data_IF_575739340892
#
_entry.id   IF_575739340892
#
_cell.length_a   1.000
_cell.length_b   1.000
_cell.length_c   1.000
_cell.angle_alpha   90.00
_cell.angle_beta   90.00
_cell.angle_gamma   90.00
#
_symmetry.space_group_name_H-M   'P 1'
#
loop_
_entity.id
_entity.type
_entity.pdbx_description
1 polymer ?
#
# COMPACT_ATOMS: atom_id res chain seq x y z
N UNK A 1 -20.92 -6.29 -13.09
CA UNK A 1 -21.31 -5.33 -12.81
C UNK A 1 -20.03 -4.28 -12.34
N UNK A 2 -19.47 -3.33 -13.24
CA UNK A 2 -18.18 -3.02 -13.00
C UNK A 2 -18.38 -2.10 -11.34
N UNK A 3 -17.22 -1.76 -10.62
CA UNK A 3 -17.26 -1.21 -9.62
C UNK A 3 -17.92 0.42 -9.37
N UNK A 4 -17.48 1.05 -10.32
CA UNK A 4 -17.79 2.43 -10.70
C UNK A 4 -16.59 3.62 -10.20
N UNK A 5 -15.46 2.99 -9.71
CA UNK A 5 -14.07 3.22 -8.89
C UNK A 5 -13.16 4.18 -10.07
N UNK A 6 -13.05 3.41 -10.94
CA UNK A 6 -11.99 3.66 -12.16
C UNK A 6 -12.64 3.00 -13.52
N UNK A 7 -12.20 3.62 -14.53
CA UNK A 7 -12.06 2.64 -16.02
C UNK A 7 -11.41 1.99 -16.06
N UNK A 8 -11.50 1.13 -17.23
CA UNK A 8 -10.91 0.64 -18.08
C UNK A 8 -9.64 0.83 -18.81
N UNK A 9 -8.64 0.78 -18.36
CA UNK A 9 -7.31 1.40 -19.03
C UNK A 9 -6.55 0.54 -19.34
N UNK A 10 -6.62 -0.07 -20.87
CA UNK A 10 -5.39 -1.05 -21.28
C UNK A 10 -4.08 -0.59 -20.87
N UNK A 11 -2.90 -1.68 -20.32
CA UNK A 11 -1.66 -1.31 -20.41
C UNK A 11 -0.71 -0.81 -21.72
N UNK A 12 -1.81 -0.93 -22.67
CA UNK A 12 -0.95 -0.70 -24.40
C UNK A 12 -1.51 0.49 -24.49
N UNK A 13 -0.26 1.71 -25.59
CA UNK A 13 -0.39 2.44 -26.00
C UNK A 13 -0.80 3.65 -24.91
N UNK A 14 -0.83 3.64 -23.91
CA UNK A 14 -0.74 4.25 -22.59
C UNK A 14 0.21 5.71 -22.57
N UNK A 15 0.14 6.85 -22.35
CA UNK A 15 1.44 8.01 -22.27
C UNK A 15 2.60 7.85 -21.72
N UNK A 16 3.96 7.82 -21.96
CA UNK A 16 4.81 7.67 -21.11
C UNK A 16 4.65 8.27 -19.44
N UNK A 17 4.76 6.72 -18.77
CA UNK A 17 5.02 7.25 -17.45
C UNK A 17 7.01 7.44 -17.29
N UNK A 18 7.65 8.62 -16.80
CA UNK A 18 8.40 8.53 -16.34
C UNK A 18 8.74 9.15 -14.87
N UNK A 19 9.93 8.96 -13.81
CA UNK A 19 10.10 9.28 -12.59
C UNK A 19 11.04 10.51 -12.87
N UNK A 20 11.21 11.08 -11.31
CA UNK A 20 12.65 12.09 -11.53
C UNK A 20 13.60 11.48 -11.87
N UNK A 21 14.26 12.73 -12.50
CA UNK A 21 15.50 12.48 -12.91
C UNK A 21 15.50 11.52 -14.32
N UNK A 22 14.47 11.12 -15.26
CA UNK A 22 14.66 10.12 -15.80
C UNK A 22 14.26 9.10 -15.46
N UNK A 23 14.42 8.27 -13.75
CA UNK A 23 14.55 7.23 -12.88
C UNK A 23 12.92 6.35 -14.19
N UNK A 24 12.88 5.32 -13.89
CA UNK A 24 12.19 4.26 -15.04
C UNK A 24 10.95 3.67 -13.77
N UNK A 25 11.66 3.59 -12.68
CA UNK A 25 10.54 2.95 -11.25
C UNK A 25 10.99 3.31 -10.25
N UNK A 26 9.38 3.81 -9.91
CA UNK A 26 9.49 3.88 -8.58
C UNK A 26 9.40 2.82 -7.54
N UNK A 27 10.27 2.81 -6.54
CA UNK A 27 10.45 1.85 -5.76
C UNK A 27 10.22 2.28 -4.20
N UNK A 28 9.13 1.31 -3.75
CA UNK A 28 8.88 1.93 -1.96
C UNK A 28 8.41 0.60 -1.41
N UNK A 29 8.94 0.60 -0.05
CA UNK A 29 8.31 -0.49 0.81
C UNK A 29 7.83 0.16 2.07
N UNK A 30 6.25 -0.86 2.02
CA UNK A 30 5.18 -0.89 3.26
C UNK A 30 5.41 -1.61 3.88
N UNK A 31 5.88 -0.83 5.28
CA UNK A 31 5.76 -1.24 6.98
C UNK A 31 4.39 -1.47 7.04
N UNK A 32 4.08 -2.46 7.32
CA UNK A 32 2.34 -3.07 7.97
C UNK A 32 2.84 -2.64 9.43
N UNK A 33 2.96 -1.61 10.04
CA UNK A 33 2.91 -1.42 11.75
C UNK A 33 1.52 -1.86 12.30
N UNK A 34 1.15 -2.87 12.60
CA UNK A 34 -0.01 -3.17 13.16
C UNK A 34 -0.41 -3.47 14.75
N UNK A 35 -1.23 -3.34 15.04
CA UNK A 35 -2.14 -3.63 16.00
C UNK A 35 -3.14 -4.66 16.39
N UNK A 36 -3.17 -5.29 17.00
CA UNK A 36 -4.35 -6.32 17.40
C UNK A 36 -4.75 -6.27 18.82
N UNK A 37 -6.04 -6.51 19.01
CA UNK A 37 -7.08 -6.56 20.21
C UNK A 37 -6.47 -7.70 20.58
N UNK A 38 -6.45 -8.43 21.92
CA UNK A 38 -6.60 -9.68 22.62
C UNK A 38 -7.97 -10.46 22.62
N UNK A 39 -8.84 -9.60 22.63
CA UNK A 39 -10.28 -10.16 22.40
C UNK A 39 -11.18 -8.91 21.81
N UNK A 40 -10.89 -9.35 20.37
CA UNK A 40 -11.15 -8.23 19.33
C UNK A 40 -12.59 -8.60 18.80
N UNK A 41 -13.88 -7.08 18.72
CA UNK A 41 -15.08 -7.40 19.17
C UNK A 41 -15.32 -8.39 17.32
N UNK A 42 -16.33 -9.16 17.38
CA UNK A 42 -16.83 -10.39 16.56
C UNK A 42 -17.36 -9.24 15.23
N UNK A 43 -16.97 -9.65 14.61
CA UNK A 43 -17.47 -9.23 12.77
C UNK A 43 -17.60 -10.34 11.99
N UNK A 44 -19.72 -10.45 11.59
CA UNK A 44 -20.48 -11.23 11.33
C UNK A 44 -19.76 -11.61 9.60
N UNK A 45 -18.89 -10.68 9.41
CA UNK A 45 -18.56 -11.43 7.90
C UNK A 45 -16.98 -11.69 7.72
N UNK A 46 -15.98 -11.27 8.52
CA UNK A 46 -14.76 -11.98 9.04
C UNK A 46 -14.29 -12.21 10.25
N UNK A 47 -13.36 -13.52 10.62
CA UNK A 47 -12.89 -13.26 11.37
C UNK A 47 -11.93 -12.62 11.71
N UNK A 48 -11.32 -12.13 13.12
CA UNK A 48 -10.51 -11.39 13.10
C UNK A 48 -8.93 -12.06 13.41
N UNK A 49 -9.52 -13.20 14.35
CA UNK A 49 -8.09 -14.60 14.50
C UNK A 49 -8.57 -15.72 13.86
N UNK A 50 -7.70 -16.60 13.54
CA UNK A 50 -8.36 -17.84 13.01
C UNK A 50 -8.52 -18.99 13.85
N UNK A 51 -8.39 -18.60 15.01
CA UNK A 51 -8.45 -19.30 16.62
C UNK A 51 -9.93 -18.83 16.96
N UNK A 52 -10.12 -19.95 17.81
CA UNK A 52 -11.28 -19.43 19.14
C UNK A 52 -10.47 -18.27 19.64
N UNK A 53 -11.20 -17.53 20.42
CA UNK A 53 -10.56 -16.65 21.26
C UNK A 53 -10.72 -17.07 22.62
N UNK A 54 -9.96 -16.40 23.39
CA UNK A 54 -8.78 -15.59 23.00
C UNK A 54 -7.71 -16.49 22.51
N UNK A 55 -6.96 -15.72 21.29
CA UNK A 55 -6.05 -16.61 20.04
C UNK A 55 -4.90 -16.01 20.71
N UNK A 56 -4.15 -16.89 21.56
CA UNK A 56 -3.12 -16.45 22.10
C UNK A 56 -2.09 -16.64 21.17
N UNK A 57 -1.69 -17.49 20.33
CA UNK A 57 -1.16 -17.78 19.89
C UNK A 57 -0.74 -16.83 18.22
N UNK A 58 -1.77 -15.96 17.78
CA UNK A 58 -1.50 -15.55 16.76
C UNK A 58 -1.42 -14.14 17.60
N UNK A 59 -2.19 -13.51 18.18
CA UNK A 59 -2.29 -12.27 18.78
C UNK A 59 -0.53 -11.87 19.38
N UNK A 60 0.45 -13.00 20.35
CA UNK A 60 1.25 -12.98 20.45
C UNK A 60 2.39 -12.99 19.26
N UNK A 61 2.32 -13.88 18.14
CA UNK A 61 3.17 -14.14 17.58
C UNK A 61 2.96 -12.31 16.69
N UNK A 62 2.12 -11.57 16.42
CA UNK A 62 2.07 -10.97 15.82
C UNK A 62 2.40 -9.73 16.52
N UNK A 63 2.04 -9.22 17.75
CA UNK A 63 2.78 -8.09 19.29
C UNK A 63 4.46 -8.82 18.87
N UNK A 64 5.56 -9.97 18.70
CA UNK A 64 6.76 -9.95 18.19
C UNK A 64 7.16 -9.11 17.59
N UNK A 65 6.00 -8.35 16.26
CA UNK A 65 6.39 -7.32 15.10
C UNK A 65 6.89 -6.24 15.59
N UNK A 66 6.15 -5.88 16.92
CA UNK A 66 6.25 -4.39 17.07
C UNK A 66 7.08 -4.57 18.57
N UNK A 67 7.11 -5.57 19.14
CA UNK A 67 8.68 -5.80 20.17
C UNK A 67 10.56 -6.10 19.37
N UNK A 68 10.41 -7.13 18.39
CA UNK A 68 11.50 -7.38 18.18
C UNK A 68 11.72 -6.81 16.41
N UNK A 69 10.44 -7.60 15.52
CA UNK A 69 10.89 -8.10 14.22
C UNK A 69 11.15 -5.84 13.44
N UNK A 70 10.08 -5.55 14.29
CA UNK A 70 10.43 -3.90 13.41
C UNK A 70 11.55 -3.01 13.39
N UNK A 71 12.44 -3.64 14.89
CA UNK A 71 13.73 -3.00 14.75
C UNK A 71 14.83 -3.55 14.04
N UNK A 72 15.10 -4.87 13.43
CA UNK A 72 15.75 -5.58 12.64
C UNK A 72 15.54 -5.10 11.47
N UNK A 73 14.09 -5.34 11.02
CA UNK A 73 13.49 -5.03 9.64
C UNK A 73 13.85 -2.78 9.39
N UNK A 74 13.77 -2.38 10.15
CA UNK A 74 14.62 -0.84 10.41
C UNK A 74 15.85 -1.06 9.72
N UNK A 75 16.52 -1.49 10.35
CA UNK A 75 18.21 -1.52 10.50
C UNK A 75 18.16 -2.20 8.94
N UNK A 76 17.71 -3.06 8.52
CA UNK A 76 17.86 -3.41 7.23
C UNK A 76 17.41 -2.35 6.25
N UNK A 77 16.21 -1.97 6.37
CA UNK A 77 15.91 -0.89 5.49
C UNK A 77 17.13 0.19 5.66
N UNK A 78 17.24 0.79 6.82
CA UNK A 78 18.53 2.16 7.23
C UNK A 78 20.36 1.47 6.15
N UNK A 79 20.20 0.43 6.20
CA UNK A 79 21.39 0.10 5.49
C UNK A 79 21.57 0.18 3.87
N UNK A 80 20.18 -0.21 3.47
CA UNK A 80 20.33 0.55 1.82
C UNK A 80 19.58 2.07 1.73
N UNK A 81 18.92 2.70 2.86
CA UNK A 81 18.59 4.08 2.32
C UNK A 81 17.35 4.44 2.02
N UNK A 82 16.43 2.94 2.56
CA UNK A 82 15.54 2.56 2.00
C UNK A 82 14.02 3.86 3.54
N UNK A 83 13.61 4.71 2.88
CA UNK A 83 12.28 5.13 3.68
C UNK A 83 11.04 4.70 3.89
N UNK A 84 10.57 4.00 4.91
CA UNK A 84 8.97 3.64 4.83
C UNK A 84 7.85 4.31 4.32
N UNK A 85 6.47 3.75 3.63
CA UNK A 85 5.65 4.32 3.94
C UNK A 85 4.79 3.39 4.55
N UNK A 86 4.81 3.71 6.00
CA UNK A 86 3.79 2.92 7.06
C UNK A 86 2.48 3.04 7.25
N UNK A 87 1.99 1.83 6.72
CA UNK A 87 0.88 1.68 6.66
C UNK A 87 0.18 0.90 8.16
N UNK A 88 -0.35 1.84 8.97
CA UNK A 88 -0.21 2.13 10.54
C UNK A 88 -1.65 2.07 10.90
N UNK A 89 -1.83 1.52 12.11
CA UNK A 89 -2.86 0.95 12.89
C UNK A 89 -2.66 2.28 14.06
N UNK A 90 -3.63 3.01 14.14
CA UNK A 90 -3.28 4.19 14.77
C UNK A 90 -3.33 4.00 16.10
N UNK A 91 -3.93 2.72 16.68
CA UNK A 91 -3.49 1.75 18.43
C UNK A 91 -1.69 1.93 18.07
N UNK A 92 -0.71 2.07 17.37
CA UNK A 92 0.15 1.94 18.02
C UNK A 92 0.96 2.99 18.49
N UNK A 93 0.23 4.28 17.79
CA UNK A 93 0.50 5.41 18.45
C UNK A 93 0.39 5.65 20.00
N UNK A 94 -0.29 4.95 20.56
CA UNK A 94 -0.60 5.03 22.22
C UNK A 94 0.58 3.65 22.90
N UNK A 95 0.63 2.64 22.16
CA UNK A 95 0.90 0.98 22.50
C UNK A 95 2.58 1.17 22.19
N UNK A 96 2.94 1.85 21.22
CA UNK A 96 4.40 1.50 21.13
C UNK A 96 4.97 3.15 20.31
N UNK A 97 4.70 3.86 21.05
CA UNK A 97 5.61 5.57 20.39
C UNK A 97 7.18 5.35 20.31
N UNK A 98 7.89 4.49 20.29
CA UNK A 98 8.88 4.13 20.21
C UNK A 98 9.36 3.82 19.05
N UNK A 99 8.31 3.07 18.52
CA UNK A 99 8.25 2.14 17.19
C UNK A 99 8.18 3.76 16.38
N UNK A 100 7.27 4.36 16.77
CA UNK A 100 6.27 5.83 15.82
C UNK A 100 7.79 7.04 16.03
N UNK A 101 8.80 7.14 16.97
CA UNK A 101 9.58 8.03 16.69
C UNK A 101 10.69 7.71 16.18
N UNK A 102 11.11 5.93 15.98
CA UNK A 102 12.17 5.32 15.03
C UNK A 102 11.77 6.10 13.87
N UNK A 103 10.35 5.93 13.50
CA UNK A 103 9.99 6.47 11.66
C UNK A 103 10.32 7.99 11.41
N UNK A 104 9.58 8.41 12.74
CA UNK A 104 9.71 10.06 12.38
C UNK A 104 11.35 10.28 11.91
N UNK A 105 12.30 9.88 12.82
CA UNK A 105 13.71 10.31 12.69
C UNK A 105 14.14 9.76 11.50
N UNK A 106 13.48 9.25 10.82
CA UNK A 106 13.71 8.65 9.45
C UNK A 106 13.58 9.48 8.58
N UNK A 107 12.37 10.36 8.56
CA UNK A 107 11.35 11.08 8.00
C UNK A 107 10.71 9.97 7.03
N UNK A 108 10.56 9.00 7.43
CA UNK A 108 9.42 7.95 7.40
C UNK A 108 7.90 8.62 6.87
N UNK A 109 6.81 7.88 5.86
CA UNK A 109 5.57 8.70 5.52
C UNK A 109 4.80 7.70 6.52
N UNK A 110 3.77 8.08 7.02
CA UNK A 110 2.34 7.59 7.32
C UNK A 110 1.47 7.52 6.86
N UNK A 111 0.45 6.26 6.29
CA UNK A 111 -0.25 6.32 5.84
C UNK A 111 -1.91 5.70 6.69
N UNK A 112 -2.58 5.40 6.61
CA UNK A 112 -3.77 4.76 7.34
C UNK A 112 -3.94 3.39 7.41
N UNK A 113 -4.27 2.78 8.18
CA UNK A 113 -4.24 1.42 8.57
C UNK A 113 -5.24 1.13 9.31
N UNK A 114 -6.11 1.90 9.45
CA UNK A 114 -7.43 2.35 10.59
C UNK A 114 -6.71 1.85 11.92
N UNK A 115 -7.76 2.03 12.55
CA UNK A 115 -7.53 1.95 14.02
C UNK A 115 -6.98 0.80 14.79
N UNK A 116 -7.14 -0.02 14.60
CA UNK A 116 -6.95 -1.97 14.76
C UNK A 116 -6.60 -2.66 13.63
N UNK A 117 -5.92 -3.76 13.09
CA UNK A 117 -5.94 -4.96 12.19
C UNK A 117 -7.46 -6.21 12.54
N UNK A 118 -7.69 -5.38 13.81
CA UNK A 118 -9.04 -6.23 13.74
C UNK A 118 -10.25 -5.82 13.58
N UNK A 119 -10.29 -4.44 13.42
CA UNK A 119 -11.67 -3.43 13.40
C UNK A 119 -11.40 -3.41 11.75
N UNK A 120 -12.41 -4.65 11.30
CA UNK A 120 -13.05 -4.37 9.13
C UNK A 120 -13.91 -3.09 9.30
N UNK A 121 -13.89 -2.95 7.92
CA UNK A 121 -15.08 -1.96 8.10
C UNK A 121 -16.35 -2.59 7.30
N UNK A 122 -16.64 -3.79 7.33
CA UNK A 122 -17.03 -4.87 6.67
C UNK A 122 -18.37 -4.65 7.66
N UNK A 123 -19.35 -4.42 7.25
CA UNK A 123 -20.87 -4.22 8.15
C UNK A 123 -20.65 -2.73 8.59
N UNK A 124 -19.89 -2.28 8.39
CA UNK A 124 -19.68 -0.14 8.97
C UNK A 124 -20.91 0.42 7.93
N UNK A 125 -21.82 1.23 8.74
CA UNK A 125 -22.61 2.25 8.68
C UNK A 125 -21.68 3.74 8.08
N UNK A 126 -22.34 4.43 6.95
CA UNK A 126 -21.40 5.94 6.97
C UNK A 126 -20.76 6.77 7.90
N UNK A 127 -21.77 6.62 9.36
CA UNK A 127 -21.67 7.30 10.13
C UNK A 127 -20.36 6.51 10.91
N UNK A 128 -20.73 5.31 11.00
CA UNK A 128 -19.25 4.57 11.84
C UNK A 128 -17.92 4.85 10.53
N UNK A 129 -17.78 4.65 9.27
CA UNK A 129 -17.11 5.25 8.37
C UNK A 129 -16.21 6.31 8.16
N UNK A 130 -17.10 7.57 8.63
CA UNK A 130 -16.43 8.49 8.63
C UNK A 130 -16.22 8.40 10.52
N UNK A 131 -16.64 8.31 11.11
CA UNK A 131 -16.04 8.70 12.55
C UNK A 131 -14.52 7.53 12.83
N UNK A 132 -14.35 6.39 12.30
CA UNK A 132 -12.94 5.65 11.52
C UNK A 132 -12.26 6.50 11.06
N UNK A 133 -12.39 7.35 9.88
CA UNK A 133 -12.05 8.92 9.13
C UNK A 133 -11.44 9.34 9.53
N UNK A 134 -12.11 10.09 10.53
CA UNK A 134 -11.46 11.46 11.70
C UNK A 134 -10.58 10.61 12.77
N UNK A 135 -11.17 9.69 13.12
CA UNK A 135 -10.15 8.93 14.39
C UNK A 135 -8.91 9.05 13.47
N UNK A 136 -8.91 8.54 12.63
CA UNK A 136 -7.27 8.11 11.77
C UNK A 136 -6.46 9.46 11.38
N UNK A 137 -6.93 9.94 11.26
CA UNK A 137 -6.72 11.79 10.53
C UNK A 137 -6.04 12.47 11.62
N UNK A 138 -7.07 12.70 13.27
CA UNK A 138 -6.57 13.15 14.10
C UNK A 138 -5.70 12.67 14.86
N UNK A 139 -5.40 11.10 15.23
CA UNK A 139 -4.55 10.77 15.35
C UNK A 139 -3.36 10.71 15.00
N UNK A 140 -3.08 10.57 13.77
CA UNK A 140 -2.14 10.76 12.89
C UNK A 140 -1.00 12.42 13.08
N UNK A 141 -2.34 13.07 13.17
CA UNK A 141 -2.07 14.83 12.86
C UNK A 141 -1.34 15.16 13.95
N UNK A 142 -1.89 14.58 15.29
CA UNK A 142 -1.49 14.73 16.37
C UNK A 142 -0.42 14.23 16.83
N UNK A 143 -0.24 13.07 16.73
CA UNK A 143 1.26 12.33 17.33
C UNK A 143 2.20 11.94 16.16
N UNK A 144 2.07 12.55 14.94
CA UNK A 144 3.22 12.60 13.79
C UNK A 144 3.72 14.30 13.35
N UNK A 145 2.46 15.00 13.31
CA UNK A 145 2.25 16.05 12.75
C UNK A 145 2.57 16.48 10.78
N UNK A 146 2.53 14.65 10.54
CA UNK A 146 2.07 14.69 8.99
C UNK A 146 0.36 14.64 8.89
N UNK A 147 0.02 15.45 8.13
CA UNK A 147 -1.47 15.05 7.40
C UNK A 147 -1.13 13.32 6.67
N UNK A 148 -2.40 12.55 6.84
CA UNK A 148 -2.42 11.39 6.63
C UNK A 148 -3.26 11.67 4.88
N UNK A 149 -2.33 11.23 3.97
CA UNK A 149 -2.95 11.27 2.77
C UNK A 149 -2.95 9.99 1.77
N UNK A 150 -3.28 8.61 2.57
CA UNK A 150 -2.82 7.82 1.98
C UNK A 150 -3.71 6.44 2.92
N UNK A 151 -4.45 5.30 2.10
CA UNK A 151 -5.64 4.39 3.22
C UNK A 151 -4.90 2.84 2.21
N UNK A 152 -4.80 1.97 3.60
CA UNK A 152 -5.23 1.16 3.25
C UNK A 152 -5.63 0.33 4.28
N UNK A 153 -7.38 -0.54 3.77
CA UNK A 153 -8.08 -0.75 4.79
C UNK A 153 -7.74 -2.19 5.37
N UNK A 154 -7.74 -1.80 7.07
CA UNK A 154 -7.62 -3.34 7.66
C UNK A 154 -7.99 -4.92 6.97
N UNK A 155 -7.08 -5.52 6.67
CA UNK A 155 -7.56 -6.54 5.62
C UNK A 155 -8.15 -6.28 4.67
N UNK A 156 -8.00 -5.16 4.04
CA UNK A 156 -8.47 -5.05 2.54
C UNK A 156 -10.27 -5.30 2.76
N UNK A 157 -10.64 -4.16 3.59
CA UNK A 157 -11.83 -4.80 3.97
C UNK A 157 -12.79 -3.64 3.77
N UNK A 158 -12.58 -2.34 2.42
CA UNK A 158 -12.86 -1.19 2.23
C UNK A 158 -14.75 -1.49 1.82
N UNK A 159 -15.72 -0.75 1.63
CA UNK A 159 -17.01 -1.16 1.92
C UNK A 159 -17.28 -0.27 0.41
N UNK A 160 -18.27 0.16 -0.51
CA UNK A 160 -18.83 0.96 -1.99
C UNK A 160 -18.62 2.47 -1.57
N UNK A 161 -18.81 2.68 -0.59
CA UNK A 161 -18.19 3.70 0.29
C UNK A 161 -17.17 4.52 0.77
N UNK A 162 -16.37 3.61 1.18
CA UNK A 162 -14.89 3.90 2.00
C UNK A 162 -14.26 5.01 0.69
N UNK A 163 -13.95 4.75 -0.53
CA UNK A 163 -13.65 5.63 -1.64
C UNK A 163 -13.78 6.98 -1.87
N UNK A 164 -15.36 7.39 -2.03
CA UNK A 164 -16.05 8.25 -2.00
C UNK A 164 -15.85 9.12 -0.51
N UNK A 165 -15.90 8.65 0.73
CA UNK A 165 -15.38 9.00 1.98
C UNK A 165 -14.07 9.86 2.07
N UNK A 166 -13.29 8.56 1.79
CA UNK A 166 -11.89 9.26 1.77
C UNK A 166 -11.38 10.14 1.07
N UNK A 167 -12.26 10.30 -0.02
CA UNK A 167 -11.76 11.72 -0.92
C UNK A 167 -12.29 13.45 -0.11
N UNK A 168 -14.00 12.48 0.25
CA UNK A 168 -14.25 14.03 1.02
C UNK A 168 -12.69 14.54 2.39
N UNK A 169 -12.12 13.56 3.02
CA UNK A 169 -11.63 13.86 3.92
C UNK A 169 -10.24 14.49 3.24
N UNK A 170 -9.71 14.50 1.99
CA UNK A 170 -8.68 14.80 1.01
C UNK A 170 -7.74 13.85 0.99
N UNK A 171 -8.01 12.83 1.11
CA UNK A 171 -7.44 11.71 0.66
C UNK A 171 -7.00 11.60 -0.62
N UNK A 172 -6.00 11.41 -1.09
CA UNK A 172 -5.33 11.53 -2.34
C UNK A 172 -4.87 10.17 -3.16
N UNK A 173 -4.66 8.97 -2.35
CA UNK A 173 -4.19 7.52 -2.58
C UNK A 173 -4.87 7.04 -1.90
N UNK A 174 -5.51 5.72 -2.42
CA UNK A 174 -6.35 4.08 -2.24
C UNK A 174 -4.72 3.32 -2.01
N UNK A 175 -4.31 2.32 -1.84
CA UNK A 175 -3.90 1.35 -1.87
C UNK A 175 -4.92 -0.60 -1.68
N UNK A 176 -5.89 -0.34 -1.40
CA UNK A 176 -6.95 -1.31 -1.62
C UNK A 176 -7.43 -2.15 -3.12
N UNK A 177 -6.87 -1.44 -3.64
CA UNK A 177 -6.96 -1.98 -5.50
C UNK A 177 -5.55 -2.47 -6.06
N UNK A 178 -5.67 -3.74 -6.10
CA UNK A 178 -4.58 -4.72 -7.06
C UNK A 178 -4.72 -4.88 -8.74
N UNK A 179 -4.89 -3.65 -9.58
CA UNK A 179 -5.49 -3.46 -10.69
C UNK A 179 -4.20 -3.11 -11.55
N UNK A 180 -2.83 -2.69 -11.45
CA UNK A 180 -2.24 -1.94 -12.31
C UNK A 180 -0.96 -1.92 -11.62
N UNK A 181 0.28 -1.72 -12.56
CA UNK A 181 1.99 -1.39 -11.72
C UNK A 181 2.02 0.36 -12.11
N UNK A 182 0.90 0.39 -12.41
CA UNK A 182 1.05 2.20 -12.44
C UNK A 182 0.09 2.95 -11.49
N UNK A 183 0.49 4.34 -10.86
CA UNK A 183 -0.96 4.51 -10.29
C UNK A 183 -1.85 5.09 -11.38
N UNK A 184 -3.42 5.00 -11.06
CA UNK A 184 -4.53 4.90 -12.10
C UNK A 184 -5.50 6.22 -11.27
N UNK A 185 -5.82 6.94 -11.92
CA UNK A 185 -7.14 7.82 -11.63
C UNK A 185 -8.16 7.12 -11.25
N UNK A 186 -8.84 7.86 -9.88
CA UNK A 186 -10.01 7.39 -9.29
C UNK A 186 -11.00 8.21 -9.51
N UNK A 187 -12.16 7.83 -10.50
CA UNK A 187 -13.86 7.96 -10.05
C UNK A 187 -14.19 8.91 -8.67
N UNK A 188 -13.99 9.95 -8.21
CA UNK A 188 -14.58 10.73 -6.65
C UNK A 188 -14.94 11.70 -7.20
N UNK A 189 -16.13 12.07 -5.85
CA UNK A 189 -17.03 12.93 -6.41
C UNK A 189 -16.04 14.67 -5.45
N UNK A 190 -15.10 14.68 -5.31
CA UNK A 190 -14.28 15.52 -4.37
C UNK A 190 -12.90 15.14 -5.22
N UNK A 191 -12.30 16.63 -5.51
CA UNK A 191 -10.79 16.33 -5.39
C UNK A 191 -10.53 15.58 -6.39
N UNK A 192 -8.77 15.11 -6.42
CA UNK A 192 -8.01 14.28 -7.39
C UNK A 192 -7.78 12.97 -6.33
N UNK A 193 -8.29 11.54 -6.76
CA UNK A 193 -7.45 10.74 -6.03
C UNK A 193 -6.79 9.44 -7.12
N UNK A 194 -5.88 8.77 -6.90
CA UNK A 194 -5.10 7.89 -7.29
C UNK A 194 -5.20 6.45 -6.97
N UNK A 195 -5.68 5.06 -7.78
CA UNK A 195 -4.92 3.73 -6.86
C UNK A 195 -3.90 3.83 -7.25
N UNK A 196 -2.87 3.49 -5.31
CA UNK A 196 -0.95 3.61 -6.01
C UNK A 196 -0.79 2.01 -5.67
N UNK A 197 -0.21 1.44 -7.01
CA UNK A 197 0.38 0.10 -6.62
C UNK A 197 1.15 -0.38 -4.96
N UNK A 198 0.07 -0.88 -4.57
CA UNK A 198 0.51 -1.95 -3.96
C UNK A 198 0.47 -3.46 -4.22
N UNK A 199 1.56 -4.24 -3.99
CA UNK A 199 1.61 -5.54 -4.47
C UNK A 199 0.71 -6.32 -3.15
N UNK A 200 0.03 -7.49 -3.36
CA UNK A 200 -0.45 -8.55 -2.89
C UNK A 200 0.54 -9.97 -3.15
N UNK A 201 1.41 -9.69 -4.82
CA UNK A 201 1.93 -10.92 -5.06
C UNK A 201 3.13 -10.57 -3.96
N UNK A 202 3.92 -9.76 -4.14
CA UNK A 202 5.16 -9.84 -3.31
C UNK A 202 5.20 -9.38 -1.55
N UNK A 203 3.80 -9.17 -1.72
CA UNK A 203 3.71 -9.11 0.09
C UNK A 203 4.19 -10.35 0.83
N UNK A 204 4.71 -10.01 1.74
CA UNK A 204 5.33 -11.39 2.55
C UNK A 204 4.44 -12.23 3.73
N UNK A 205 3.01 -11.42 3.46
CA UNK A 205 2.14 -12.48 4.44
C UNK A 205 1.69 -12.85 3.59
N UNK A 206 1.57 -12.61 1.92
CA UNK A 206 0.90 -13.40 1.04
C UNK A 206 1.92 -15.11 0.95
N UNK A 207 3.50 -14.18 0.49
CA UNK A 207 4.41 -15.54 0.50
C UNK A 207 4.10 -16.37 1.55
N UNK A 208 4.65 -15.63 3.09
CA UNK A 208 5.16 -16.80 3.99
C UNK A 208 3.88 -18.01 4.73
N UNK A 209 2.51 -17.13 4.74
CA UNK A 209 1.72 -17.61 5.30
C UNK A 209 0.55 -17.68 3.88
N UNK A 210 0.53 -17.34 2.79
CA UNK A 210 -0.34 -18.39 1.96
C UNK A 210 0.30 -18.92 1.43
N UNK A 211 0.96 -18.71 0.50
CA UNK A 211 2.18 -19.69 -0.70
C UNK A 211 3.24 -20.44 0.26
N UNK A 212 3.57 -20.43 1.27
CA UNK A 212 4.58 -20.63 2.08
C UNK A 212 5.70 -21.02 1.48
N UNK A 213 6.61 -20.01 1.18
CA UNK A 213 7.43 -19.31 0.30
C UNK A 213 9.00 -19.88 1.34
N UNK A 214 9.98 -20.60 0.45
CA UNK A 214 11.09 -20.03 1.75
C UNK A 214 11.52 -18.30 1.25
N UNK A 215 12.25 -17.92 2.71
CA UNK A 215 13.45 -17.02 2.24
C UNK A 215 14.10 -16.71 1.00
N UNK A 216 14.50 -18.06 0.68
CA UNK A 216 15.29 -17.19 -0.62
C UNK A 216 14.56 -17.49 -1.66
N UNK A 217 13.42 -18.20 -1.70
CA UNK A 217 12.44 -17.82 -2.63
C UNK A 217 11.48 -16.79 -2.83
N UNK A 218 11.24 -16.08 -1.52
CA UNK A 218 10.60 -15.08 -1.30
C UNK A 218 11.94 -13.78 -1.99
N UNK A 219 13.10 -13.63 -1.64
CA UNK A 219 13.96 -12.75 -2.17
C UNK A 219 14.23 -12.98 -4.21
N UNK A 220 14.21 -14.12 -4.64
CA UNK A 220 14.13 -14.50 -5.97
C UNK A 220 13.14 -13.89 -6.65
N UNK A 221 11.98 -14.00 -6.16
CA UNK A 221 10.28 -13.52 -6.56
C UNK A 221 10.51 -11.35 -6.33
N UNK A 222 11.01 -11.53 -5.57
CA UNK A 222 11.41 -9.85 -5.35
C UNK A 222 12.58 -9.19 -6.72
N UNK A 223 13.80 -10.50 -6.87
CA UNK A 223 14.57 -9.53 -8.14
C UNK A 223 13.95 -10.42 -8.85
N UNK A 224 13.24 -11.21 -9.50
CA UNK A 224 12.45 -11.69 -10.64
C UNK A 224 11.34 -10.52 -10.97
N UNK A 225 10.73 -10.11 -10.18
CA UNK A 225 9.80 -8.80 -10.31
C UNK A 225 10.29 -7.57 -11.14
N UNK A 226 11.12 -7.14 -10.14
CA UNK A 226 11.82 -6.01 -11.05
C UNK A 226 13.28 -5.87 -12.38
N UNK A 227 13.57 -7.14 -12.20
CA UNK A 227 14.22 -7.32 -13.51
C UNK A 227 13.44 -7.18 -14.76
N UNK A 228 12.16 -7.68 -14.75
CA UNK A 228 11.02 -7.41 -15.11
C UNK A 228 10.34 -6.02 -15.70
N UNK A 229 10.46 -5.54 -14.69
CA UNK A 229 9.66 -4.12 -15.17
C UNK A 229 11.05 -3.19 -15.70
N UNK A 230 12.36 -3.82 -15.31
CA UNK A 230 13.48 -2.87 -15.85
C UNK A 230 13.63 -3.59 -17.48
N UNK A 231 13.28 -5.02 -18.07
CA UNK A 231 13.46 -4.75 -19.30
C UNK A 231 12.01 -4.08 -19.81
N UNK A 232 10.82 -3.54 -19.13
CA UNK A 232 9.97 -2.91 -20.20
C UNK A 232 10.00 -1.73 -19.92
N UNK A 233 10.29 -1.40 -19.28
CA UNK A 233 10.83 0.25 -18.80
C UNK A 233 10.84 1.59 -19.52
N UNK A 234 11.80 0.52 -20.57
CA UNK A 234 12.00 1.94 -21.88
C UNK A 234 10.23 1.89 -23.16
N UNK A 235 9.78 1.44 -22.72
CA UNK A 235 8.28 1.63 -23.20
C UNK A 235 7.42 2.51 -21.77
N UNK A 236 7.84 1.91 -20.72
CA UNK A 236 6.41 2.85 -20.08
C UNK A 236 7.06 2.43 -18.19
N UNK A 237 7.18 3.28 -18.04
CA UNK A 237 7.63 3.09 -15.77
C UNK A 237 6.66 2.69 -15.22
N UNK A 238 6.95 2.17 -14.28
CA UNK A 238 6.42 1.50 -13.74
C UNK A 238 6.16 1.66 -11.66
N UNK A 239 5.60 1.09 -10.57
CA UNK A 239 5.76 1.27 -9.26
C UNK A 239 5.95 -0.34 -9.15
N UNK A 240 6.85 -0.48 -7.75
CA UNK A 240 6.80 -1.43 -7.26
C UNK A 240 7.08 -1.25 -5.69
N UNK A 241 5.73 -2.16 -5.12
CA UNK A 241 5.99 -1.87 -3.69
C UNK A 241 6.51 -3.24 -2.98
N UNK A 242 7.14 -3.25 -2.20
CA UNK A 242 7.09 -4.48 -1.37
C UNK A 242 6.23 -4.57 0.17
N UNK A 243 5.32 -4.69 0.04
CA UNK A 243 4.36 -4.92 1.75
C UNK A 243 5.18 -5.30 2.52
N UNK A 244 5.93 -5.05 3.50
CA UNK A 244 5.91 -6.27 4.73
C UNK A 244 5.61 -6.23 6.34
N UNK A 245 5.75 -6.81 6.54
CA UNK A 245 4.79 -7.33 8.49
C UNK A 245 6.44 -7.63 9.18
N UNK A 246 6.45 -6.81 10.16
CA UNK A 246 7.55 -7.06 11.00
C UNK A 246 7.86 -8.43 11.88
N UNK A 247 6.36 -8.91 11.96
CA UNK A 247 6.43 -10.13 12.76
C UNK A 247 6.70 -11.66 11.52
N UNK A 248 6.75 -10.81 10.48
CA UNK A 248 7.09 -11.82 9.64
C UNK A 248 8.48 -11.72 9.21
N UNK A 249 8.83 -10.53 8.51
CA UNK A 249 10.27 -10.50 8.02
C UNK A 249 11.45 -10.17 8.82
N UNK A 250 10.60 -9.54 9.82
CA UNK A 250 11.59 -9.29 10.83
C UNK A 250 12.51 -10.34 11.99
N UNK A 251 11.94 -11.82 11.12
CA UNK A 251 12.43 -13.19 11.85
C UNK A 251 13.62 -13.50 11.48
N UNK A 252 14.70 -14.06 12.19
CA UNK A 252 16.52 -13.81 12.23
C UNK A 252 16.55 -14.58 10.71
N UNK A 253 15.27 -15.63 11.07
CA UNK A 253 16.14 -16.70 9.13
C UNK A 253 15.55 -16.03 8.07
N UNK A 254 14.47 -14.76 8.05
CA UNK A 254 14.05 -13.90 6.77
C UNK A 254 14.90 -13.20 6.58
N UNK A 255 15.13 -12.15 7.48
CA UNK A 255 15.62 -10.91 7.39
C UNK A 255 16.86 -10.70 6.07
N UNK A 256 17.58 -11.69 5.95
CA UNK A 256 18.81 -11.78 5.64
C UNK A 256 18.25 -11.75 3.69
N UNK A 257 17.12 -12.72 3.46
CA UNK A 257 16.42 -12.67 2.43
C UNK A 257 15.79 -11.35 1.70
N UNK A 258 15.49 -10.51 2.62
CA UNK A 258 14.82 -9.28 2.50
C UNK A 258 15.83 -8.19 2.26
N UNK A 259 17.29 -8.13 3.06
CA UNK A 259 18.42 -7.69 2.87
C UNK A 259 18.82 -7.46 1.63
N UNK A 260 18.85 -8.69 0.84
CA UNK A 260 19.76 -9.21 -0.17
C UNK A 260 18.58 -8.69 -1.23
N UNK A 261 17.47 -8.25 -0.91
CA UNK A 261 16.42 -8.09 -1.88
C UNK A 261 16.08 -6.69 -2.26
N UNK A 262 16.44 -5.81 -0.90
CA UNK A 262 16.66 -4.24 -1.08
C UNK A 262 17.97 -4.41 -1.58
N UNK A 263 18.87 -4.78 -1.32
CA UNK A 263 20.78 -4.57 -2.13
C UNK A 263 20.35 -4.60 -3.63
N UNK A 264 19.65 -5.70 -3.89
CA UNK A 264 19.56 -6.23 -5.34
C UNK A 264 18.90 -4.39 -6.16
N UNK A 265 17.54 -4.36 -5.61
CA UNK A 265 16.73 -3.24 -6.09
C UNK A 265 17.43 -1.80 -6.19
N UNK A 266 17.98 -1.70 -4.86
CA UNK A 266 18.73 -0.40 -4.68
C UNK A 266 19.88 -0.27 -5.22
N UNK A 267 20.51 -1.41 -6.21
CA UNK A 267 21.70 -0.85 -6.85
C UNK A 267 21.59 -0.86 -8.24
N UNK A 268 20.11 -0.61 -8.71
CA UNK A 268 19.36 -0.59 -10.26
C UNK A 268 19.70 1.33 -10.16
N UNK A 269 20.46 1.86 -10.93
CA UNK A 269 20.46 3.30 -11.36
C UNK A 269 19.15 3.78 -11.57
N UNK A 270 18.23 3.05 -12.51
CA UNK A 270 17.19 3.01 -12.91
C UNK A 270 15.60 3.33 -11.87
N UNK A 271 16.21 2.88 -10.74
CA UNK A 271 14.94 2.54 -9.77
C UNK A 271 15.13 4.20 -9.13
N UNK A 272 14.33 4.54 -8.84
CA UNK A 272 13.76 5.85 -7.89
C UNK A 272 13.27 5.19 -6.48
N UNK A 273 14.35 4.94 -5.37
CA UNK A 273 14.31 5.02 -3.93
C UNK A 273 12.91 6.00 -3.40
N UNK A 274 11.86 5.34 -2.74
CA UNK A 274 11.19 6.69 -2.67
C UNK A 274 9.99 6.06 -1.62
N UNK A 275 8.74 7.14 -1.35
CA UNK A 275 8.15 6.78 -0.61
C UNK A 275 6.74 6.91 -1.28
N UNK A 276 5.30 6.61 -1.06
CA UNK A 276 4.35 6.00 -1.87
C UNK A 276 3.48 8.14 -1.85
N UNK A 277 4.05 8.50 -0.72
CA UNK A 277 3.66 10.45 -0.43
C UNK A 277 4.28 10.95 -1.58
N UNK A 278 5.68 10.76 -2.19
CA UNK A 278 6.44 11.27 -2.65
C UNK A 278 5.92 10.63 -4.50
N UNK A 279 5.98 9.42 -4.70
CA UNK A 279 5.11 8.69 -5.70
C UNK A 279 3.74 10.00 -6.23
N UNK A 280 2.87 9.70 -5.13
CA UNK A 280 1.71 10.07 -5.31
C UNK A 280 2.13 11.88 -6.06
N UNK A 281 2.56 12.59 -5.08
CA UNK A 281 3.07 14.43 -5.38
C UNK A 281 3.32 14.64 -6.93
N UNK A 282 4.55 13.43 -7.30
CA UNK A 282 5.21 13.53 -8.40
C UNK A 282 4.02 13.13 -9.78
N UNK A 283 3.07 12.18 -9.13
CA UNK A 283 2.26 11.81 -10.65
C UNK A 283 0.95 12.81 -10.78
N UNK A 284 0.90 13.51 -9.52
CA UNK A 284 -0.02 14.62 -9.76
C UNK A 284 0.08 15.80 -10.42
N UNK A 285 1.51 16.03 -10.20
CA UNK A 285 2.48 17.41 -10.77
C UNK A 285 2.41 17.37 -12.31
N UNK A 286 2.72 15.35 -12.85
CA UNK A 286 3.65 15.59 -14.17
C UNK A 286 2.49 14.66 -14.84
N UNK A 287 1.65 13.75 -14.36
CA UNK A 287 1.48 12.46 -15.14
C UNK A 287 -0.09 12.58 -14.87
N UNK A 288 -0.98 12.95 -14.10
CA UNK A 288 -2.09 12.88 -13.04
C UNK A 288 -3.23 12.74 -14.84
N UNK A 289 -3.58 14.27 -14.83
CA UNK A 289 -3.82 15.07 -16.03
C UNK A 289 -4.14 14.14 -17.46
N UNK A 290 -2.70 14.20 -17.71
CA UNK A 290 -2.34 13.47 -18.91
C UNK A 290 -3.09 11.66 -19.21
N UNK A 291 -2.89 11.13 -17.62
CA UNK A 291 -3.58 10.15 -17.54
C UNK A 291 -4.87 10.20 -17.60
N UNK A 292 -5.89 11.41 -17.38
CA UNK A 292 -7.25 11.45 -17.28
C UNK A 292 -7.60 11.44 -18.91
N UNK A 293 -7.24 12.47 -19.30
CA UNK A 293 -7.25 12.73 -21.00
C UNK A 293 -7.07 11.04 -21.77
N UNK A 294 -6.06 10.68 -21.49
CA UNK A 294 -6.22 9.73 -22.28
C UNK A 294 -7.25 8.35 -22.27
N UNK A 295 -7.10 8.29 -20.44
CA UNK A 295 -8.75 7.34 -20.71
C UNK A 295 -9.89 7.86 -21.00
N UNK A 296 -10.75 9.09 -21.00
CA UNK A 296 -11.00 9.64 -21.63
C UNK A 296 -11.17 9.37 -22.85
N UNK A 297 -10.22 9.78 -23.65
CA UNK A 297 -10.18 9.45 -25.74
C UNK A 297 -10.20 8.12 -25.77
N UNK A 298 -9.85 7.03 -24.31
CA UNK A 298 -9.92 5.80 -25.05
C UNK A 298 -11.27 5.13 -24.94
N UNK A 299 -12.22 5.59 -23.87
CA UNK A 299 -13.48 5.04 -23.86
C UNK A 299 -14.38 5.95 -24.78
N UNK A 300 -13.98 7.48 -25.41
CA UNK A 300 -14.67 8.00 -26.44
C UNK A 300 -14.66 6.70 -27.79
N UNK A 301 -13.41 6.37 -28.57
CA UNK A 301 -13.25 5.25 -29.24
C UNK A 301 -13.56 3.99 -29.00
N UNK A 302 -14.02 3.16 -27.72
CA UNK A 302 -14.03 2.30 -27.74
C UNK A 302 -16.43 2.35 -27.87
N UNK A 303 -16.71 3.67 -27.52
CA UNK A 303 -18.34 3.76 -26.81
C UNK A 303 -18.66 3.83 -28.65
N UNK A 304 -17.90 4.52 -29.75
CA UNK A 304 -18.22 4.72 -30.97
C UNK A 304 -18.20 3.57 -31.22
N UNK A 305 -17.14 2.39 -31.15
CA UNK A 305 -17.01 1.14 -31.82
C UNK A 305 -18.22 0.41 -31.58
N UNK A 306 -18.82 0.32 -30.68
CA UNK A 306 -19.63 -0.39 -29.83
C UNK A 306 -21.14 0.14 -30.45
N UNK A 307 -21.23 1.01 -31.05
CA UNK A 307 -22.30 1.48 -31.56
C UNK A 307 -22.03 1.25 -33.17
N UNK A 308 -20.97 1.43 -33.55
CA UNK A 308 -21.24 1.00 -35.21
C UNK A 308 -20.78 -0.11 -35.61
N UNK A 309 -20.34 -1.17 -34.93
CA UNK A 309 -20.41 -2.95 -35.01
C UNK A 309 -21.40 -3.38 -35.05
N UNK A 310 -22.99 -2.45 -34.86
CA UNK A 310 -24.29 -3.52 -35.11
C UNK A 310 -24.94 -2.61 -36.26
N UNK A 311 -24.33 -2.54 -37.33
CA UNK A 311 -25.03 -2.13 -38.27
C UNK A 311 -24.65 -3.60 -39.11
#
# INVERSE_FOLDING_TARGET
SDPGHYDYWPYIDRPKLTWPEGKKIAFWVAPNIENYEFEPPLNPHRRAMPRPLPDVVHYSHRDYGNRVGFWRMLEAMDQYGVRGSVSLNVATLDHHPEVIEACKKRDWEFFSHGVYNTRYLYGMNEKQERAYIEDVVDSISKHTGQRVIGSLTPAITHTERSIPLLAEYDFTYVCDLFHDDQPVPLNVPKGKMISMPYSVELNDFTLFNGTRVTPRHFRDIQKAFIDRLLEEADENGSVMCIPTHPFLIGRPFRLDAFAEALDYITSHKEVWVTTSREIAGYYFEHHYDTAVEAIAEHNKQWSQKAIGGAA
#
